data_IF_828842128077
#
_entry.id   IF_828842128077
#
_cell.length_a   1.000
_cell.length_b   1.000
_cell.length_c   1.000
_cell.angle_alpha   90.00
_cell.angle_beta   90.00
_cell.angle_gamma   90.00
#
_symmetry.space_group_name_H-M   'P 1'
#
loop_
_entity.id
_entity.type
_entity.pdbx_description
1 polymer ?
#
# COMPACT_ATOMS: atom_id res chain seq x y z
N UNK A 1 25.23 20.39 -15.98
CA UNK A 1 24.97 18.72 -15.83
C UNK A 1 23.43 19.14 -15.16
N UNK A 2 22.64 18.32 -15.10
CA UNK A 2 21.45 18.15 -14.49
C UNK A 2 22.06 17.56 -13.52
N UNK A 3 20.78 17.45 -12.23
CA UNK A 3 21.21 17.17 -11.18
C UNK A 3 20.91 15.63 -11.13
N UNK A 4 20.88 14.61 -10.62
CA UNK A 4 20.18 13.22 -10.82
C UNK A 4 18.73 13.17 -10.52
N UNK A 5 18.19 12.71 -10.72
CA UNK A 5 16.33 12.68 -9.85
C UNK A 5 16.68 11.62 -8.84
N UNK A 6 16.10 11.54 -7.52
CA UNK A 6 16.31 10.42 -6.32
C UNK A 6 14.79 10.28 -6.19
N UNK A 7 14.48 8.95 -6.48
CA UNK A 7 12.88 8.11 -6.56
C UNK A 7 13.18 7.47 -5.32
N UNK A 8 11.99 7.66 -4.36
CA UNK A 8 11.87 6.99 -3.06
C UNK A 8 10.65 5.29 -3.60
N UNK A 9 10.91 4.56 -3.38
CA UNK A 9 9.89 3.75 -3.31
C UNK A 9 9.37 3.30 -1.92
N UNK A 10 8.30 3.46 -1.37
CA UNK A 10 7.83 2.77 -0.21
C UNK A 10 7.16 1.12 -0.66
N UNK A 11 6.99 -0.01 0.20
CA UNK A 11 6.48 -0.84 -0.09
C UNK A 11 5.83 -1.43 1.35
N UNK A 12 4.66 -1.79 0.86
CA UNK A 12 4.16 -3.05 1.83
C UNK A 12 3.90 -4.30 1.26
N UNK A 13 3.61 -5.25 2.50
CA UNK A 13 3.14 -7.07 2.08
C UNK A 13 2.91 -7.41 3.03
N UNK A 14 1.60 -8.37 2.91
CA UNK A 14 1.20 -9.55 3.76
C UNK A 14 0.86 -8.75 4.88
N UNK A 15 0.14 -7.43 4.62
CA UNK A 15 -1.25 -7.11 5.37
C UNK A 15 -2.42 -7.62 5.70
N UNK A 16 -2.59 -8.26 5.25
CA UNK A 16 -3.83 -9.63 5.12
C UNK A 16 -5.44 -8.99 6.10
N UNK A 17 -5.60 -7.88 5.66
CA UNK A 17 -7.09 -7.35 5.91
C UNK A 17 -7.17 -6.78 7.75
N UNK A 18 -5.72 -6.69 8.10
CA UNK A 18 -5.49 -6.31 9.06
C UNK A 18 -5.33 -4.40 9.38
N UNK A 19 -7.31 -3.96 9.81
CA UNK A 19 -7.77 -2.43 9.58
C UNK A 19 -7.00 -2.28 10.72
N UNK A 20 -6.88 -2.90 11.97
CA UNK A 20 -6.04 -1.90 13.17
C UNK A 20 -4.96 -1.42 12.93
N UNK A 21 -4.31 -2.08 11.95
CA UNK A 21 -2.33 -1.14 11.84
C UNK A 21 -2.64 -0.22 11.03
N UNK A 22 -3.49 -0.28 9.97
CA UNK A 22 -3.69 0.90 8.95
C UNK A 22 -3.56 2.17 9.02
N UNK A 23 -3.90 2.85 9.95
CA UNK A 23 -3.71 4.56 10.53
C UNK A 23 -2.13 4.59 10.88
N UNK A 24 -1.64 3.72 11.84
CA UNK A 24 -0.30 3.63 12.34
C UNK A 24 0.79 3.15 10.82
N UNK A 25 0.43 2.65 9.97
CA UNK A 25 1.27 2.35 9.01
C UNK A 25 0.87 3.62 8.39
N UNK A 26 0.31 4.16 7.91
CA UNK A 26 -0.12 5.48 7.56
C UNK A 26 0.39 6.34 7.56
N UNK A 27 0.68 6.59 9.31
CA UNK A 27 1.31 7.83 9.58
C UNK A 27 2.89 7.46 9.43
N UNK A 28 3.69 6.46 9.62
CA UNK A 28 4.91 5.88 9.50
C UNK A 28 5.25 5.60 7.68
N UNK A 29 4.33 5.98 7.09
CA UNK A 29 4.68 5.77 5.63
C UNK A 29 4.93 7.49 5.76
N UNK A 30 3.99 8.17 6.04
CA UNK A 30 4.02 9.95 5.70
C UNK A 30 5.06 10.33 6.34
N UNK A 31 5.69 9.89 7.05
CA UNK A 31 7.12 10.47 7.75
C UNK A 31 8.39 10.08 7.01
N UNK A 32 7.52 9.03 6.06
CA UNK A 32 8.68 8.82 4.87
C UNK A 32 8.29 9.58 3.49
N UNK A 33 7.29 10.05 3.43
CA UNK A 33 6.85 10.90 2.39
C UNK A 33 8.09 12.42 2.22
N UNK A 34 8.30 12.46 3.80
CA UNK A 34 8.45 14.38 3.13
C UNK A 34 10.43 13.85 3.77
N UNK A 35 11.42 14.31 3.04
CA UNK A 35 12.66 13.99 3.48
C UNK A 35 13.20 15.15 2.04
N UNK A 36 14.33 15.13 2.89
CA UNK A 36 14.82 16.38 1.48
C UNK A 36 15.99 15.64 0.63
N UNK A 37 15.95 16.44 -0.58
CA UNK A 37 16.82 15.50 -1.27
C UNK A 37 15.97 14.50 -2.06
N UNK A 38 14.28 14.40 -2.36
CA UNK A 38 13.85 13.26 -2.63
C UNK A 38 12.76 13.85 -3.76
N UNK A 39 12.95 13.99 -4.74
CA UNK A 39 12.05 14.73 -6.11
C UNK A 39 10.53 13.67 -6.47
N UNK A 40 10.60 12.42 -6.11
CA UNK A 40 9.40 11.50 -5.87
C UNK A 40 9.30 10.61 -5.01
N UNK A 41 8.46 10.20 -4.49
CA UNK A 41 7.81 9.34 -3.28
C UNK A 41 6.53 8.61 -4.49
N UNK A 42 7.17 7.18 -4.47
CA UNK A 42 5.60 6.02 -4.74
C UNK A 42 5.57 4.79 -4.17
N UNK A 43 4.25 4.73 -3.52
CA UNK A 43 3.92 3.88 -2.50
C UNK A 43 3.13 2.41 -3.39
N UNK A 44 3.73 1.36 -3.09
CA UNK A 44 3.13 0.21 -3.88
C UNK A 44 2.78 -0.70 -2.74
N UNK A 45 2.06 -1.58 -3.53
CA UNK A 45 1.59 -2.92 -1.99
C UNK A 45 2.12 -4.14 -3.29
N UNK A 46 3.07 -5.10 -2.25
CA UNK A 46 3.54 -6.22 -3.04
C UNK A 46 2.29 -7.47 -3.01
N UNK A 47 1.12 -7.20 -2.64
CA UNK A 47 -0.12 -8.18 -2.31
C UNK A 47 -0.25 -9.04 -0.44
N UNK A 48 -0.93 -10.05 -0.84
CA UNK A 48 -1.37 -10.43 -0.09
C UNK A 48 -1.67 -9.26 1.27
N UNK A 49 -2.51 -8.38 0.22
CA UNK A 49 -2.81 -7.46 1.11
C UNK A 49 -4.69 -7.68 1.82
N UNK A 50 -5.49 -8.54 1.65
CA UNK A 50 -6.25 -9.11 1.73
C UNK A 50 -6.62 -10.63 2.12
N UNK A 51 -6.56 -11.35 3.06
CA UNK A 51 -6.74 -12.74 3.53
C UNK A 51 -8.51 -13.12 3.26
N UNK A 52 -8.61 -14.21 3.12
CA UNK A 52 -10.18 -14.98 2.35
C UNK A 52 -11.02 -15.09 4.03
N UNK A 53 -9.98 -15.66 5.25
CA UNK A 53 -10.27 -15.63 6.69
C UNK A 53 -10.83 -14.56 7.07
N UNK A 54 -10.69 -12.99 6.73
CA UNK A 54 -10.84 -11.99 7.15
C UNK A 54 -12.11 -11.59 6.70
N UNK A 55 -13.56 -11.41 7.52
CA UNK A 55 -14.80 -11.02 7.26
C UNK A 55 -14.93 -9.86 5.75
N UNK A 56 -14.29 -8.40 5.80
CA UNK A 56 -13.87 -7.55 4.88
C UNK A 56 -13.63 -7.52 3.64
N UNK A 57 -12.66 -8.70 3.74
CA UNK A 57 -12.04 -9.27 2.65
C UNK A 57 -12.84 -10.39 2.30
N UNK A 58 -13.32 -11.28 3.07
CA UNK A 58 -13.99 -12.10 1.93
C UNK A 58 -15.57 -11.69 1.69
N UNK A 59 -15.94 -11.07 2.13
CA UNK A 59 -17.20 -10.05 1.49
C UNK A 59 -17.27 -9.04 0.56
N UNK A 60 -15.84 -8.78 0.32
CA UNK A 60 -15.75 -7.25 -0.20
C UNK A 60 -14.90 -8.16 -1.88
N UNK A 61 -14.37 -9.78 -1.79
CA UNK A 61 -13.65 -10.37 -2.73
C UNK A 61 -12.39 -9.69 -2.73
N UNK A 62 -11.91 -9.69 -1.77
CA UNK A 62 -10.58 -8.49 -1.43
C UNK A 62 -10.71 -7.08 -1.82
N UNK A 63 -11.40 -6.93 -2.08
CA UNK A 63 -11.73 -5.22 -2.48
C UNK A 63 -11.65 -4.02 -1.38
N UNK A 64 -12.13 -4.81 -0.43
CA UNK A 64 -11.89 -3.81 0.90
C UNK A 64 -10.31 -2.87 1.28
N UNK A 65 -9.64 -4.04 1.14
CA UNK A 65 -8.20 -3.66 1.06
C UNK A 65 -7.39 -2.72 -0.20
N UNK A 66 -7.89 -3.08 -1.01
CA UNK A 66 -7.73 -1.87 -2.39
C UNK A 66 -8.27 -0.49 -2.18
N UNK A 67 -9.41 0.04 -1.39
CA UNK A 67 -10.07 0.87 -1.03
C UNK A 67 -8.97 1.85 0.05
N UNK A 68 -8.68 0.98 1.15
CA UNK A 68 -7.79 1.42 1.99
C UNK A 68 -6.42 1.35 1.51
N UNK A 69 -5.86 0.90 0.49
CA UNK A 69 -4.68 1.12 0.32
C UNK A 69 -4.65 2.59 -1.02
N UNK A 70 -5.67 2.75 -1.51
CA UNK A 70 -6.45 3.57 -2.11
C UNK A 70 -6.14 5.43 -1.33
N UNK A 71 -6.97 5.17 0.03
CA UNK A 71 -7.06 6.33 0.97
C UNK A 71 -5.74 6.57 1.29
N UNK A 72 -4.99 5.70 1.23
CA UNK A 72 -3.31 5.79 2.04
C UNK A 72 -2.37 6.41 0.76
N UNK A 73 -2.71 6.70 -0.50
CA UNK A 73 -2.35 6.97 -1.54
C UNK A 73 -1.13 6.09 -2.31
N UNK A 74 -1.69 4.97 -2.11
CA UNK A 74 -1.08 3.87 -3.00
C UNK A 74 -1.05 3.97 -4.24
N UNK A 75 0.03 4.05 -5.45
CA UNK A 75 -0.05 3.86 -6.38
C UNK A 75 -0.35 2.94 -7.36
N UNK A 76 0.14 1.57 -6.54
CA UNK A 76 -0.20 0.41 -7.39
C UNK A 76 -0.44 -0.70 -6.20
N UNK A 77 -1.00 -1.38 -6.45
CA UNK A 77 -1.26 -2.79 -5.42
C UNK A 77 -1.45 -3.97 -6.03
N UNK A 78 -0.36 -5.02 -5.89
CA UNK A 78 -0.47 -6.60 -6.42
C UNK A 78 -1.61 -7.21 -6.25
N UNK A 79 -2.37 -7.51 -7.37
CA UNK A 79 -3.82 -7.99 -7.17
C UNK A 79 -3.56 -9.46 -7.51
N UNK A 80 -3.76 -10.83 -6.61
CA UNK A 80 -4.20 -12.05 -7.03
C UNK A 80 -5.53 -12.20 -7.54
N UNK A 81 -5.43 -12.60 -8.93
CA UNK A 81 -6.79 -13.11 -9.65
C UNK A 81 -7.03 -14.64 -8.73
N UNK A 82 -7.61 -14.74 -7.96
CA UNK A 82 -8.41 -15.90 -7.93
C UNK A 82 -8.69 -16.91 -9.20
N UNK A 83 -8.33 -18.24 -9.42
CA UNK A 83 -9.08 -18.93 -10.19
C UNK A 83 -10.56 -18.83 -10.28
N UNK A 84 -11.17 -18.52 -11.35
CA UNK A 84 -12.92 -19.09 -11.70
C UNK A 84 -13.31 -19.70 -11.03
#
# INVERSE_FOLDING_TARGET
MEAPLTLRILYTYNIRGNLAWLPRLYTALEAHSHSEGIDRVIKVDLGDSCAGDVWHCAETEGRSALLALDAMGFTAARVSLSPA
#
